data_IF_839362518730
#
_entry.id   IF_839362518730
#
_cell.length_a   1.000
_cell.length_b   1.000
_cell.length_c   1.000
_cell.angle_alpha   90.00
_cell.angle_beta   90.00
_cell.angle_gamma   90.00
#
_symmetry.space_group_name_H-M   'P 1'
#
loop_
_entity.id
_entity.type
_entity.pdbx_description
1 polymer ?
#
# COMPACT_ATOMS: atom_id res chain seq x y z
N UNK A 1 -10.34 -32.86 3.43
CA UNK A 1 -10.75 -32.51 2.42
C UNK A 1 -9.70 -31.99 1.78
N UNK A 2 -8.94 -32.24 0.44
CA UNK A 2 -7.86 -31.70 -0.44
C UNK A 2 -8.83 -30.14 -1.07
N UNK A 3 -7.78 -29.68 -0.64
CA UNK A 3 -8.19 -27.67 -0.96
C UNK A 3 -7.66 -27.83 -2.60
N UNK A 4 -8.75 -27.39 -3.41
CA UNK A 4 -8.32 -27.59 -4.78
C UNK A 4 -7.89 -26.48 -4.99
N UNK A 5 -6.58 -26.69 -5.76
CA UNK A 5 -5.55 -25.54 -6.01
C UNK A 5 -6.05 -25.49 -7.40
N UNK A 6 -6.02 -23.28 -7.50
CA UNK A 6 -6.29 -23.11 -8.84
C UNK A 6 -5.11 -23.11 -9.50
N UNK A 7 -3.61 -22.84 -8.50
CA UNK A 7 -2.60 -22.32 -9.24
C UNK A 7 -1.56 -22.53 -8.57
N UNK A 8 -0.46 -23.87 -8.97
CA UNK A 8 0.49 -24.24 -8.55
C UNK A 8 1.62 -23.93 -9.31
N UNK A 9 2.73 -23.58 -8.73
CA UNK A 9 3.93 -22.95 -9.34
C UNK A 9 4.96 -23.51 -8.22
N UNK A 10 5.66 -24.56 -9.59
CA UNK A 10 7.40 -25.09 -8.66
C UNK A 10 8.35 -24.79 -9.47
N UNK A 11 9.18 -24.06 -8.34
CA UNK A 11 10.68 -23.52 -9.28
C UNK A 11 10.95 -22.78 -10.32
N UNK A 12 9.86 -21.83 -10.01
CA UNK A 12 9.99 -20.98 -11.48
C UNK A 12 10.95 -20.03 -11.30
N UNK A 13 11.43 -20.21 -12.52
CA UNK A 13 12.91 -19.09 -12.94
C UNK A 13 13.19 -18.84 -14.15
N UNK A 14 13.19 -17.42 -14.28
CA UNK A 14 12.97 -16.49 -15.42
C UNK A 14 14.67 -15.89 -16.12
N UNK A 15 15.46 -16.35 -16.98
CA UNK A 15 16.40 -15.56 -17.35
C UNK A 15 16.80 -14.58 -18.63
N UNK A 16 16.89 -13.81 -18.39
CA UNK A 16 16.65 -12.87 -19.66
C UNK A 16 18.49 -12.86 -19.82
N UNK A 17 19.07 -12.87 -21.60
CA UNK A 17 20.17 -12.84 -21.98
C UNK A 17 19.79 -11.38 -22.26
N UNK A 18 21.04 -10.30 -21.44
CA UNK A 18 21.18 -9.28 -22.26
C UNK A 18 22.79 -9.53 -23.00
N UNK A 19 22.72 -8.70 -24.28
CA UNK A 19 23.37 -8.61 -25.07
C UNK A 19 23.78 -6.75 -25.03
N UNK A 20 25.41 -6.26 -25.10
CA UNK A 20 25.76 -5.22 -25.09
C UNK A 20 25.20 -4.15 -26.73
N UNK A 21 25.04 -5.42 -27.67
CA UNK A 21 25.26 -4.64 -28.77
C UNK A 21 24.20 -6.24 -29.57
N UNK A 22 23.48 -5.54 -30.36
CA UNK A 22 22.32 -6.73 -31.41
C UNK A 22 23.50 -7.95 -32.04
N UNK A 23 24.46 -7.07 -32.53
CA UNK A 23 25.55 -8.12 -33.32
C UNK A 23 25.52 -8.95 -32.78
N UNK A 24 26.00 -9.00 -31.09
CA UNK A 24 26.81 -10.04 -30.38
C UNK A 24 25.44 -11.17 -30.40
N UNK A 25 24.07 -11.10 -30.41
CA UNK A 25 23.35 -12.02 -30.86
C UNK A 25 23.69 -12.74 -31.50
N UNK A 26 24.11 -12.17 -32.80
CA UNK A 26 23.99 -12.77 -33.90
C UNK A 26 25.78 -14.27 -33.91
N UNK A 27 26.72 -13.26 -33.87
CA UNK A 27 28.32 -13.75 -33.32
C UNK A 27 28.05 -14.95 -32.01
N UNK A 28 27.02 -14.98 -31.13
CA UNK A 28 26.60 -15.70 -29.65
C UNK A 28 26.35 -16.95 -30.56
N UNK A 29 25.36 -16.98 -31.26
CA UNK A 29 24.94 -18.20 -32.61
C UNK A 29 25.98 -18.72 -32.87
N UNK A 30 26.90 -18.19 -34.10
CA UNK A 30 27.97 -18.54 -34.60
C UNK A 30 29.11 -19.70 -33.64
N UNK A 31 29.48 -18.68 -32.70
CA UNK A 31 30.56 -19.28 -31.43
C UNK A 31 30.20 -20.59 -30.71
N UNK A 32 29.02 -21.35 -31.07
CA UNK A 32 28.85 -22.47 -30.53
C UNK A 32 29.22 -22.41 -28.94
N UNK A 33 29.13 -21.48 -28.39
CA UNK A 33 29.25 -21.99 -26.72
C UNK A 33 30.94 -21.54 -26.09
N UNK A 34 31.97 -21.25 -26.85
CA UNK A 34 33.39 -20.92 -27.13
C UNK A 34 33.65 -19.68 -26.03
N UNK A 35 32.65 -18.64 -25.84
CA UNK A 35 32.54 -17.27 -25.19
C UNK A 35 30.96 -17.11 -25.16
N UNK A 36 30.32 -16.40 -24.03
CA UNK A 36 30.01 -15.76 -23.46
C UNK A 36 29.44 -14.12 -24.01
N UNK A 37 28.71 -13.98 -25.34
CA UNK A 37 28.38 -12.62 -25.30
C UNK A 37 27.26 -11.83 -24.38
N UNK A 38 26.68 -12.57 -24.01
CA UNK A 38 25.86 -11.79 -23.37
C UNK A 38 25.44 -11.97 -21.59
N UNK A 39 25.22 -11.25 -21.02
CA UNK A 39 25.37 -11.04 -19.50
C UNK A 39 23.45 -11.66 -18.67
N UNK A 40 23.42 -12.51 -17.56
CA UNK A 40 22.48 -13.14 -17.97
C UNK A 40 21.80 -12.17 -16.07
N UNK A 41 20.71 -11.85 -16.78
CA UNK A 41 19.67 -11.03 -15.43
C UNK A 41 18.54 -12.06 -15.50
N UNK A 42 18.47 -12.20 -13.96
CA UNK A 42 17.51 -13.67 -13.43
C UNK A 42 16.41 -12.92 -13.08
N UNK A 43 15.19 -12.74 -14.05
CA UNK A 43 13.80 -11.82 -13.31
C UNK A 43 13.15 -12.71 -12.63
N UNK A 44 13.30 -13.78 -12.10
CA UNK A 44 12.59 -14.90 -11.07
C UNK A 44 13.91 -15.61 -10.86
N UNK A 45 13.61 -16.48 -9.79
CA UNK A 45 14.36 -17.52 -9.22
C UNK A 45 14.01 -18.32 -8.38
N UNK A 46 14.04 -19.56 -9.01
CA UNK A 46 13.04 -20.68 -7.87
C UNK A 46 12.00 -20.32 -7.16
N UNK A 47 10.92 -19.62 -7.83
CA UNK A 47 10.00 -19.46 -6.54
C UNK A 47 8.26 -20.18 -7.02
N UNK A 48 8.48 -21.13 -5.84
CA UNK A 48 7.61 -21.78 -5.87
C UNK A 48 6.20 -21.70 -4.68
N UNK A 49 4.59 -21.72 -5.09
CA UNK A 49 3.56 -21.27 -4.45
C UNK A 49 2.33 -21.78 -4.98
N UNK A 50 1.38 -22.05 -4.10
CA UNK A 50 0.54 -22.57 -4.34
C UNK A 50 -1.20 -21.76 -3.96
N UNK A 51 -1.98 -21.38 -4.89
CA UNK A 51 -3.36 -20.60 -4.67
C UNK A 51 -4.10 -21.53 -4.79
N UNK A 52 -5.28 -21.46 -3.99
CA UNK A 52 -6.59 -22.29 -3.38
C UNK A 52 -7.51 -21.53 -4.70
N UNK A 53 -8.49 -22.49 -4.76
CA UNK A 53 -9.66 -21.64 -5.30
C UNK A 53 -10.37 -20.86 -4.63
N UNK A 54 -11.10 -19.71 -4.80
CA UNK A 54 -11.92 -18.86 -3.85
C UNK A 54 -10.88 -17.88 -3.19
N UNK A 55 -9.54 -18.21 -3.00
CA UNK A 55 -8.41 -17.52 -2.13
C UNK A 55 -8.14 -16.00 -3.21
N UNK A 56 -7.97 -14.98 -2.50
CA UNK A 56 -7.18 -13.95 -2.73
C UNK A 56 -5.65 -13.35 -2.56
N UNK A 57 -4.60 -13.62 -3.67
CA UNK A 57 -3.54 -13.66 -2.77
C UNK A 57 -2.49 -12.31 -3.88
N UNK A 58 -1.95 -12.06 -2.78
CA UNK A 58 -1.27 -10.95 -3.32
C UNK A 58 0.47 -11.04 -3.66
N UNK A 59 0.76 -9.85 -4.51
CA UNK A 59 2.10 -10.09 -4.94
C UNK A 59 2.75 -9.29 -4.71
N UNK A 60 3.24 -8.68 -3.35
CA UNK A 60 4.34 -7.48 -2.91
C UNK A 60 5.48 -7.49 -3.73
N UNK A 61 6.03 -6.30 -3.39
CA UNK A 61 7.30 -5.95 -4.13
C UNK A 61 7.86 -4.81 -4.77
N UNK A 62 9.21 -4.06 -4.54
CA UNK A 62 9.44 -2.91 -5.46
C UNK A 62 9.54 -3.24 -7.05
N UNK A 63 9.40 -1.93 -7.91
CA UNK A 63 9.12 -1.99 -9.14
C UNK A 63 10.89 -2.45 -9.72
N UNK A 64 10.67 -3.76 -10.85
CA UNK A 64 11.79 -4.37 -10.92
C UNK A 64 11.83 -5.55 -10.17
N UNK A 65 10.83 -5.83 -9.54
CA UNK A 65 11.23 -7.33 -8.45
C UNK A 65 10.94 -8.64 -9.40
N UNK A 66 10.66 -8.44 -10.35
CA UNK A 66 10.40 -9.83 -10.76
C UNK A 66 8.27 -10.19 -11.07
N UNK A 67 7.94 -8.86 -10.36
CA UNK A 67 6.38 -9.48 -10.24
C UNK A 67 5.67 -9.25 -11.84
N UNK A 68 5.78 -8.73 -12.60
CA UNK A 68 5.10 -8.73 -13.65
C UNK A 68 5.61 -9.60 -14.73
N UNK A 69 6.94 -10.08 -14.86
CA UNK A 69 7.15 -11.47 -14.83
C UNK A 69 6.60 -12.35 -14.60
N UNK A 70 6.61 -12.83 -13.28
CA UNK A 70 5.89 -13.97 -12.58
C UNK A 70 4.02 -14.13 -13.44
N UNK A 71 3.51 -12.87 -13.54
CA UNK A 71 2.23 -12.87 -13.91
C UNK A 71 1.89 -13.14 -14.91
N UNK A 72 3.32 -13.15 -15.96
CA UNK A 72 3.18 -13.24 -17.65
C UNK A 72 3.22 -14.63 -17.63
N UNK A 73 4.19 -15.18 -16.46
CA UNK A 73 4.28 -16.73 -16.41
C UNK A 73 3.02 -17.68 -16.29
N UNK A 74 2.61 -16.83 -15.12
CA UNK A 74 0.79 -17.73 -14.73
C UNK A 74 0.27 -17.03 -15.55
N UNK A 75 -0.23 -16.25 -16.36
CA UNK A 75 -1.46 -15.86 -17.71
C UNK A 75 -0.51 -17.24 -18.79
N UNK A 76 0.11 -17.20 -18.49
CA UNK A 76 1.14 -17.98 -20.44
C UNK A 76 1.65 -17.23 -21.08
N UNK A 77 1.49 -15.98 -20.79
CA UNK A 77 1.75 -14.99 -22.22
C UNK A 77 3.06 -14.92 -21.93
N UNK A 78 4.42 -15.61 -21.20
CA UNK A 78 5.57 -15.82 -20.86
C UNK A 78 6.30 -17.39 -20.48
N UNK A 79 6.69 -17.79 -21.32
CA UNK A 79 7.96 -19.38 -21.05
C UNK A 79 8.61 -19.01 -19.83
N UNK A 80 8.58 -19.97 -18.40
CA UNK A 80 9.47 -19.77 -17.88
C UNK A 80 10.81 -20.57 -18.47
N UNK A 81 11.92 -20.09 -17.74
CA UNK A 81 13.36 -20.76 -18.23
C UNK A 81 13.45 -22.13 -17.86
N UNK A 82 13.02 -22.01 -16.66
CA UNK A 82 12.96 -23.46 -15.40
C UNK A 82 11.76 -23.14 -14.72
N UNK A 83 11.12 -24.62 -14.16
CA UNK A 83 10.66 -24.85 -13.62
C UNK A 83 9.00 -24.94 -14.37
N UNK A 84 7.96 -24.98 -13.57
CA UNK A 84 6.41 -25.50 -13.90
C UNK A 84 5.26 -25.00 -13.19
N UNK A 85 4.55 -24.00 -14.19
CA UNK A 85 3.34 -23.30 -14.01
C UNK A 85 2.16 -24.60 -14.38
N UNK A 86 0.83 -24.66 -13.56
CA UNK A 86 -0.16 -24.87 -13.86
C UNK A 86 -1.23 -24.46 -13.44
N UNK A 87 -2.42 -24.02 -14.34
CA UNK A 87 -3.09 -23.04 -14.17
C UNK A 87 -4.79 -23.81 -14.15
N UNK A 88 -5.51 -23.86 -13.02
CA UNK A 88 -7.09 -24.94 -13.68
C UNK A 88 -8.22 -23.83 -13.40
N UNK A 89 -8.79 -23.07 -14.50
CA UNK A 89 -9.68 -22.33 -15.14
C UNK A 89 -9.46 -21.37 -15.87
N UNK A 90 -10.15 -20.55 -16.38
CA UNK A 90 -10.36 -19.46 -16.87
C UNK A 90 -9.78 -18.32 -16.08
N UNK A 91 -8.23 -18.04 -17.01
CA UNK A 91 -7.53 -17.03 -16.76
C UNK A 91 -7.83 -15.42 -17.16
N UNK A 92 -8.28 -14.76 -16.39
CA UNK A 92 -8.55 -13.07 -17.11
C UNK A 92 -7.24 -12.06 -16.60
N UNK A 93 -6.42 -11.56 -17.21
CA UNK A 93 -5.42 -10.79 -17.07
C UNK A 93 -5.27 -9.51 -17.05
N UNK A 94 -5.20 -8.40 -16.31
CA UNK A 94 -5.47 -6.93 -16.23
C UNK A 94 -3.78 -6.42 -16.69
N UNK A 95 -2.80 -7.75 -17.01
CA UNK A 95 -1.66 -7.05 -16.95
C UNK A 95 -1.06 -6.21 -17.83
N UNK A 96 -1.34 -5.68 -19.04
CA UNK A 96 -1.11 -5.25 -20.11
C UNK A 96 -2.48 -4.61 -20.74
N UNK A 97 -2.88 -3.47 -19.63
CA UNK A 97 -3.77 -2.33 -20.22
C UNK A 97 -3.96 -2.47 -21.75
N UNK A 98 -5.39 -3.01 -21.64
CA UNK A 98 -5.89 -3.04 -23.22
C UNK A 98 -4.75 -4.18 -24.45
N UNK A 99 -4.37 -5.06 -23.46
CA UNK A 99 -3.94 -5.82 -24.46
C UNK A 99 -4.84 -6.63 -25.36
N UNK A 100 -4.42 -6.71 -26.67
CA UNK A 100 -5.85 -7.28 -27.77
C UNK A 100 -6.53 -5.93 -28.44
N UNK A 101 -6.08 -4.83 -27.46
CA UNK A 101 -6.56 -3.80 -28.55
C UNK A 101 -5.96 -2.99 -29.78
N UNK A 102 -7.10 -2.88 -30.61
CA UNK A 102 -6.15 -2.10 -32.31
C UNK A 102 -6.96 -1.02 -31.98
N UNK A 103 -5.95 0.27 -31.54
CA UNK A 103 -5.88 1.75 -32.28
C UNK A 103 -6.92 2.55 -32.93
N UNK A 104 -6.94 1.35 -33.80
CA UNK A 104 -7.56 1.72 -35.02
C UNK A 104 -9.23 1.86 -34.94
N UNK A 105 -9.28 0.75 -34.10
CA UNK A 105 -10.77 0.05 -34.26
C UNK A 105 -11.43 1.12 -32.65
N UNK A 106 -12.71 1.15 -33.17
CA UNK A 106 -13.72 2.00 -32.03
C UNK A 106 -13.72 1.32 -30.88
N UNK A 107 -14.49 1.85 -29.45
CA UNK A 107 -14.40 1.19 -27.96
C UNK A 107 -15.08 0.09 -28.13
N UNK A 108 -16.58 0.17 -29.23
CA UNK A 108 -17.17 -1.02 -29.21
C UNK A 108 -16.36 -2.52 -29.62
N UNK A 109 -15.66 -1.81 -31.28
CA UNK A 109 -15.12 -3.03 -31.47
C UNK A 109 -13.85 -3.82 -30.76
N UNK A 110 -13.03 -3.21 -30.16
CA UNK A 110 -11.80 -3.33 -29.56
C UNK A 110 -12.91 -3.97 -27.75
N UNK A 111 -13.88 -3.87 -27.63
CA UNK A 111 -14.58 -4.95 -26.39
C UNK A 111 -15.17 -5.63 -26.95
N UNK A 112 -15.45 -6.26 -28.20
CA UNK A 112 -15.48 -7.20 -28.82
C UNK A 112 -14.37 -7.90 -28.86
N UNK A 113 -13.27 -7.71 -29.57
CA UNK A 113 -12.18 -7.80 -30.13
C UNK A 113 -11.39 -8.80 -28.63
N UNK A 114 -11.60 -7.84 -27.40
CA UNK A 114 -10.79 -8.20 -26.34
C UNK A 114 -11.91 -9.27 -25.32
N UNK A 115 -13.16 -9.27 -26.01
CA UNK A 115 -14.12 -10.19 -25.07
C UNK A 115 -13.76 -11.84 -25.74
N UNK A 116 -13.60 -11.55 -26.95
CA UNK A 116 -13.19 -12.89 -27.97
C UNK A 116 -11.87 -13.81 -27.53
N UNK A 117 -10.85 -12.67 -27.11
CA UNK A 117 -9.63 -13.12 -26.32
C UNK A 117 -9.54 -13.94 -25.17
N UNK A 118 -10.70 -13.49 -24.58
CA UNK A 118 -10.83 -13.97 -23.01
C UNK A 118 -11.97 -15.16 -23.33
N UNK A 119 -12.11 -15.63 -24.36
CA UNK A 119 -12.80 -16.86 -24.64
C UNK A 119 -14.59 -16.58 -24.90
N UNK A 120 -14.99 -15.14 -24.68
CA UNK A 120 -16.41 -15.29 -24.95
C UNK A 120 -17.00 -15.74 -26.76
N UNK A 121 -18.08 -15.47 -26.99
CA UNK A 121 -18.41 -16.00 -27.86
C UNK A 121 -18.99 -14.56 -28.41
N UNK A 122 -19.20 -13.92 -29.72
CA UNK A 122 -19.61 -12.80 -30.34
C UNK A 122 -21.40 -12.71 -29.50
N UNK A 123 -21.88 -13.75 -29.45
CA UNK A 123 -23.15 -13.85 -29.08
C UNK A 123 -23.13 -13.09 -27.52
N UNK A 124 -22.45 -13.88 -26.86
CA UNK A 124 -22.10 -13.34 -25.09
C UNK A 124 -21.31 -11.78 -25.15
N UNK A 125 -20.64 -11.80 -26.08
CA UNK A 125 -20.31 -10.26 -26.07
C UNK A 125 -20.70 -9.00 -26.48
N UNK A 126 -21.98 -9.80 -27.55
CA UNK A 126 -22.77 -8.53 -27.91
C UNK A 126 -24.02 -8.14 -26.73
N UNK A 127 -24.67 -9.28 -26.05
CA UNK A 127 -25.39 -9.61 -24.68
C UNK A 127 -24.73 -8.57 -23.73
N UNK A 128 -23.71 -8.23 -23.70
CA UNK A 128 -23.17 -7.84 -22.77
C UNK A 128 -22.14 -6.52 -22.80
N UNK A 129 -22.31 -6.18 -24.26
CA UNK A 129 -21.96 -5.09 -24.48
C UNK A 129 -22.25 -3.49 -23.88
N UNK A 130 -23.69 -3.80 -23.57
CA UNK A 130 -24.16 -2.36 -23.00
C UNK A 130 -23.76 -2.36 -21.43
N UNK A 131 -23.68 -3.24 -20.94
CA UNK A 131 -23.04 -3.58 -19.31
C UNK A 131 -21.93 -3.12 -19.49
N UNK A 132 -21.09 -3.40 -20.19
CA UNK A 132 -19.63 -2.80 -20.98
C UNK A 132 -19.61 -1.40 -20.65
N UNK A 133 -20.25 -0.96 -21.94
CA UNK A 133 -20.47 0.36 -22.07
C UNK A 133 -21.16 1.29 -20.58
N UNK A 134 -21.73 0.59 -19.94
CA UNK A 134 -22.11 1.45 -18.97
C UNK A 134 -21.21 1.41 -17.56
N UNK A 135 -20.43 0.24 -17.69
CA UNK A 135 -19.61 0.27 -16.59
C UNK A 135 -18.33 1.37 -16.74
N UNK A 136 -17.68 1.19 -17.78
CA UNK A 136 -16.71 2.36 -18.38
C UNK A 136 -17.02 3.40 -18.43
N UNK A 137 -18.26 4.03 -18.19
CA UNK A 137 -18.66 4.86 -17.92
C UNK A 137 -17.71 6.81 -19.46
N UNK A 138 -17.48 6.25 -20.46
CA UNK A 138 -16.71 6.65 -21.30
C UNK A 138 -17.77 7.78 -22.34
N UNK A 139 -19.08 7.29 -22.14
CA UNK A 139 -20.05 8.26 -23.05
C UNK A 139 -19.79 7.93 -24.50
N UNK A 140 -20.05 8.79 -25.34
CA UNK A 140 -20.44 8.78 -26.86
C UNK A 140 -18.98 8.47 -27.57
N UNK A 141 -17.34 8.51 -26.80
CA UNK A 141 -16.17 7.84 -27.48
C UNK A 141 -16.09 6.66 -27.43
N UNK A 142 -17.12 6.07 -26.97
CA UNK A 142 -17.33 3.99 -27.64
C UNK A 142 -17.46 3.81 -28.71
N UNK A 143 -18.37 4.83 -29.71
CA UNK A 143 -18.16 5.06 -31.19
C UNK A 143 -16.83 5.43 -31.86
N UNK A 144 -15.78 6.04 -31.07
CA UNK A 144 -14.26 6.46 -31.70
C UNK A 144 -13.32 5.24 -31.32
N UNK A 145 -12.53 5.82 -32.37
CA UNK A 145 -11.37 4.87 -32.16
C UNK A 145 -10.60 5.05 -31.26
N UNK A 146 -9.88 4.26 -30.56
CA UNK A 146 -9.64 3.60 -29.47
C UNK A 146 -8.21 4.73 -29.20
N UNK A 147 -7.06 4.79 -29.99
CA UNK A 147 -6.29 6.16 -30.18
C UNK A 147 -6.36 7.53 -30.12
N UNK A 148 -7.91 7.86 -30.16
CA UNK A 148 -8.49 9.66 -29.59
C UNK A 148 -8.50 9.34 -28.16
N UNK A 149 -8.17 8.10 -27.75
CA UNK A 149 -8.80 7.79 -25.96
C UNK A 149 -7.39 8.64 -24.97
N UNK A 150 -8.64 9.27 -24.14
CA UNK A 150 -7.34 9.70 -22.94
C UNK A 150 -6.77 7.92 -22.33
N UNK A 151 -5.54 7.81 -21.29
CA UNK A 151 -5.30 6.83 -20.55
C UNK A 151 -6.53 5.93 -19.96
N UNK A 152 -6.77 7.19 -19.07
CA UNK A 152 -8.22 7.01 -18.47
C UNK A 152 -9.24 6.17 -18.77
N UNK A 153 -10.13 6.69 -19.98
CA UNK A 153 -10.86 6.03 -20.61
C UNK A 153 -10.55 4.71 -21.20
N UNK A 154 -9.00 4.66 -21.92
CA UNK A 154 -8.53 3.21 -22.24
C UNK A 154 -8.66 2.37 -21.03
N UNK A 155 -8.12 2.73 -19.84
CA UNK A 155 -7.98 1.84 -18.84
C UNK A 155 -9.61 1.45 -18.29
N UNK A 156 -10.66 2.56 -18.58
CA UNK A 156 -11.93 1.88 -18.25
C UNK A 156 -12.46 1.11 -18.90
N UNK A 157 -11.96 1.19 -20.38
CA UNK A 157 -13.10 0.11 -21.20
C UNK A 157 -12.18 -1.21 -21.30
N UNK A 158 -10.86 -1.25 -21.01
CA UNK A 158 -9.95 -2.66 -20.50
C UNK A 158 -10.76 -2.90 -19.15
N UNK A 159 -11.15 -2.35 -18.21
CA UNK A 159 -11.12 -3.02 -16.91
C UNK A 159 -12.98 -3.53 -17.34
N UNK A 160 -13.39 -2.58 -17.94
CA UNK A 160 -15.07 -2.80 -18.13
C UNK A 160 -15.22 -4.21 -18.86
N UNK A 161 -14.52 -4.53 -19.79
CA UNK A 161 -14.72 -5.67 -20.56
C UNK A 161 -14.24 -7.13 -19.68
N UNK A 162 -13.08 -6.83 -19.17
CA UNK A 162 -13.20 -7.73 -17.88
C UNK A 162 -13.55 -7.67 -16.50
N UNK A 163 -14.20 -6.99 -16.04
CA UNK A 163 -14.95 -7.25 -15.42
C UNK A 163 -16.10 -7.88 -15.71
N UNK A 164 -16.22 -8.11 -16.99
CA UNK A 164 -18.13 -8.85 -17.94
C UNK A 164 -17.45 -9.84 -18.09
N UNK A 165 -16.01 -11.15 -18.18
CA UNK A 165 -15.65 -12.19 -18.81
C UNK A 165 -16.16 -13.23 -17.65
N UNK A 166 -16.37 -14.49 -18.12
CA UNK A 166 -16.54 -15.66 -17.91
C UNK A 166 -14.96 -16.14 -16.70
N UNK A 167 -14.75 -15.30 -15.94
CA UNK A 167 -13.35 -15.55 -15.79
C UNK A 167 -13.49 -16.18 -14.17
N UNK A 168 -12.82 -17.58 -13.84
CA UNK A 168 -12.18 -18.18 -12.25
C UNK A 168 -11.30 -17.92 -11.96
N UNK A 169 -10.36 -17.55 -12.96
CA UNK A 169 -8.80 -16.56 -11.93
C UNK A 169 -8.90 -15.69 -12.40
N UNK A 170 -9.09 -14.32 -11.54
CA UNK A 170 -8.80 -12.71 -11.87
C UNK A 170 -7.05 -12.25 -11.78
N UNK A 171 -6.21 -11.67 -12.57
CA UNK A 171 -4.93 -11.36 -12.28
C UNK A 171 -5.20 -10.12 -12.47
N UNK A 172 -4.78 -8.82 -11.72
CA UNK A 172 -4.67 -7.82 -11.49
C UNK A 172 -3.44 -6.88 -11.13
N UNK A 173 -3.06 -6.05 -11.78
CA UNK A 173 -1.73 -5.49 -11.97
C UNK A 173 -2.24 -3.86 -11.31
N UNK A 174 -0.98 -3.34 -10.70
CA UNK A 174 -0.71 -2.04 -9.94
C UNK A 174 -1.82 -1.03 -11.35
N UNK A 175 -1.90 -1.15 -12.46
CA UNK A 175 -2.71 -0.74 -13.31
C UNK A 175 -4.15 0.42 -12.86
N UNK A 176 -4.62 -0.39 -12.12
CA UNK A 176 -5.85 0.26 -11.31
C UNK A 176 -5.68 1.68 -10.70
N UNK A 177 -4.76 2.00 -10.58
CA UNK A 177 -4.12 3.01 -10.61
C UNK A 177 -4.25 4.47 -11.42
N UNK A 178 -4.44 4.30 -12.72
CA UNK A 178 -4.44 5.03 -13.91
C UNK A 178 -5.89 6.14 -14.05
N UNK A 179 -6.61 5.40 -13.23
CA UNK A 179 -8.26 5.91 -13.47
C UNK A 179 -8.66 7.27 -12.17
N UNK A 180 -9.66 7.89 -12.43
CA UNK A 180 -10.00 8.84 -11.48
C UNK A 180 -10.26 7.99 -10.20
N UNK A 181 -10.61 9.03 -9.22
CA UNK A 181 -10.59 8.01 -7.87
C UNK A 181 -11.78 6.75 -7.32
N UNK A 182 -13.44 8.00 -8.26
CA UNK A 182 -14.46 7.74 -8.06
C UNK A 182 -14.86 5.84 -9.25
N UNK A 183 -13.71 5.83 -10.02
CA UNK A 183 -13.80 4.41 -10.82
C UNK A 183 -12.85 3.83 -10.17
N UNK A 184 -11.61 4.02 -9.61
CA UNK A 184 -11.16 2.96 -8.87
C UNK A 184 -11.75 2.81 -7.63
N UNK A 185 -12.46 2.78 -7.34
CA UNK A 185 -13.37 2.41 -6.14
C UNK A 185 -14.61 1.57 -6.67
N UNK A 186 -14.83 1.83 -8.02
CA UNK A 186 -16.09 1.19 -8.52
C UNK A 186 -15.25 -0.36 -9.09
N UNK A 187 -14.30 -0.34 -9.29
CA UNK A 187 -13.16 -1.11 -9.42
C UNK A 187 -12.99 -2.02 -8.15
N UNK A 188 -12.49 -1.31 -7.08
CA UNK A 188 -12.22 -2.37 -5.86
C UNK A 188 -13.81 -2.90 -5.49
N UNK A 189 -14.76 -2.00 -5.60
CA UNK A 189 -16.32 -3.04 -5.45
C UNK A 189 -16.25 -4.16 -6.05
N UNK A 190 -16.05 -4.10 -7.25
CA UNK A 190 -15.86 -5.20 -8.18
C UNK A 190 -15.53 -6.65 -8.22
N UNK A 191 -13.99 -5.65 -7.45
CA UNK A 191 -12.70 -7.06 -7.20
C UNK A 191 -13.25 -8.14 -5.78
N UNK A 192 -13.92 -6.38 -4.54
CA UNK A 192 -14.31 -7.38 -3.36
C UNK A 192 -15.57 -8.68 -3.87
N UNK A 193 -16.39 -8.34 -4.82
CA UNK A 193 -17.99 -8.80 -4.78
C UNK A 193 -16.96 -10.18 -5.76
N UNK A 194 -16.03 -9.95 -6.46
CA UNK A 194 -15.01 -11.43 -7.50
C UNK A 194 -15.02 -12.29 -6.06
N UNK A 195 -14.11 -11.96 -5.73
CA UNK A 195 -13.46 -12.82 -4.26
C UNK A 195 -14.50 -13.69 -3.70
N UNK A 196 -16.02 -13.00 -3.73
CA UNK A 196 -16.94 -14.66 -3.13
C UNK A 196 -17.33 -15.55 -4.09
N UNK A 197 -16.59 -15.68 -5.35
CA UNK A 197 -16.97 -16.42 -6.16
C UNK A 197 -15.81 -17.02 -7.11
N UNK A 198 -14.76 -16.19 -7.13
CA UNK A 198 -13.24 -16.49 -7.97
C UNK A 198 -12.09 -15.92 -7.46
N UNK A 199 -11.08 -16.91 -7.63
CA UNK A 199 -9.68 -16.55 -6.90
C UNK A 199 -8.98 -15.55 -7.57
N UNK A 200 -8.39 -14.58 -6.60
CA UNK A 200 -8.18 -13.25 -7.15
C UNK A 200 -6.28 -13.08 -7.21
N UNK A 201 -5.85 -12.90 -8.31
CA UNK A 201 -4.33 -12.73 -7.76
C UNK A 201 -4.41 -11.13 -7.97
N UNK A 202 -3.95 -10.28 -6.94
CA UNK A 202 -3.78 -8.81 -6.71
C UNK A 202 -2.38 -8.35 -6.74
N UNK A 203 -1.99 -7.72 -7.51
CA UNK A 203 -0.42 -7.02 -7.37
C UNK A 203 -0.46 -5.91 -7.18
N UNK A 204 0.68 -5.46 -6.42
CA UNK A 204 0.63 -3.99 -5.61
C UNK A 204 1.93 -3.97 -5.27
N UNK A 205 2.47 -2.87 -4.92
CA UNK A 205 3.55 -2.24 -4.15
C UNK A 205 2.37 -1.33 -2.99
N UNK A 206 1.50 -1.17 -2.96
CA UNK A 206 0.54 -1.04 -1.94
C UNK A 206 0.13 -2.06 -0.49
N UNK A 207 0.59 -1.48 0.33
CA UNK A 207 0.63 -2.47 1.31
C UNK A 207 -0.85 -2.62 2.11
N UNK A 208 -1.73 -0.99 2.12
CA UNK A 208 -3.11 -0.73 2.32
C UNK A 208 -4.34 -1.92 1.46
N UNK A 209 -3.51 -1.85 -0.10
CA UNK A 209 -4.89 -2.59 -0.50
C UNK A 209 -5.02 -3.92 -0.28
N UNK A 210 -3.41 -4.35 -0.09
CA UNK A 210 -2.84 -5.72 -0.52
C UNK A 210 -3.53 -6.28 1.28
N UNK A 211 -3.45 -5.81 2.01
CA UNK A 211 -3.77 -6.08 3.01
C UNK A 211 -5.41 -6.42 3.20
N UNK A 212 -6.03 -5.05 2.50
CA UNK A 212 -7.78 -5.07 2.56
C UNK A 212 -8.10 -6.20 1.56
N UNK A 213 -7.36 -6.45 1.12
CA UNK A 213 -8.19 -7.67 0.01
C UNK A 213 -7.82 -8.99 -0.12
N UNK A 214 -6.32 -9.00 0.10
CA UNK A 214 -6.09 -10.42 0.30
C UNK A 214 -5.62 -11.11 1.22
N UNK A 215 -6.38 -12.60 0.79
CA UNK A 215 -6.22 -13.45 2.32
C UNK A 215 -4.41 -13.86 2.60
N UNK A 216 -3.84 -14.06 1.46
CA UNK A 216 -2.63 -14.46 1.54
C UNK A 216 -1.41 -13.45 0.51
N UNK A 217 -0.03 -13.43 0.90
CA UNK A 217 0.74 -12.83 0.12
C UNK A 217 2.14 -13.46 -0.15
N UNK A 218 2.52 -13.27 -1.29
CA UNK A 218 3.49 -12.98 -1.20
C UNK A 218 4.53 -12.27 -1.62
N UNK A 219 6.02 -11.80 -0.89
CA UNK A 219 6.95 -11.05 -1.10
C UNK A 219 7.91 -11.11 -1.96
N UNK A 220 7.94 -10.78 -3.20
CA UNK A 220 9.56 -10.53 -4.54
C UNK A 220 9.79 -9.68 -3.84
N UNK A 221 11.46 -10.01 -3.73
CA UNK A 221 12.61 -9.05 -3.86
C UNK A 221 13.51 -9.40 -4.65
N UNK A 222 14.28 -8.80 -5.65
CA UNK A 222 15.23 -9.02 -7.08
C UNK A 222 15.36 -11.04 -7.20
N UNK A 223 14.21 -11.05 -7.95
CA UNK A 223 13.45 -12.14 -8.50
C UNK A 223 13.27 -13.37 -7.36
N UNK A 224 13.38 -12.84 -5.92
CA UNK A 224 13.43 -14.14 -5.38
C UNK A 224 12.45 -13.91 -4.57
N UNK A 225 11.85 -14.86 -3.81
CA UNK A 225 10.82 -15.18 -2.74
C UNK A 225 11.20 -14.54 -1.19
N UNK A 226 10.89 -14.02 -0.99
CA UNK A 226 11.28 -13.68 0.47
C UNK A 226 10.31 -14.13 1.80
N UNK A 227 8.91 -13.95 1.32
CA UNK A 227 8.17 -14.32 2.62
C UNK A 227 6.86 -14.73 1.75
N UNK A 228 6.23 -15.93 1.97
CA UNK A 228 4.74 -16.23 2.17
C UNK A 228 4.03 -16.48 3.11
N UNK A 229 3.39 -15.94 2.58
CA UNK A 229 1.98 -16.47 4.06
C UNK A 229 0.22 -15.43 4.61
N UNK A 230 0.20 -15.24 5.50
CA UNK A 230 -1.07 -14.10 5.58
C UNK A 230 -0.83 -12.83 5.21
N UNK A 231 -1.54 -12.13 5.00
CA UNK A 231 -1.39 -10.85 4.08
C UNK A 231 -0.77 -9.84 4.90
N UNK A 232 -1.26 -9.61 5.96
CA UNK A 232 -0.77 -9.09 7.25
C UNK A 232 0.45 -9.18 7.80
N UNK A 233 1.03 -9.92 7.79
CA UNK A 233 2.34 -10.71 8.09
C UNK A 233 3.28 -10.04 7.24
N UNK A 234 3.41 -10.42 5.85
CA UNK A 234 3.78 -10.19 4.66
C UNK A 234 3.78 -9.00 4.63
N UNK A 235 3.14 -8.06 4.46
CA UNK A 235 3.06 -6.57 4.60
C UNK A 235 3.80 -6.05 5.43
N UNK A 236 3.35 -6.32 6.78
CA UNK A 236 4.52 -6.22 7.75
C UNK A 236 6.03 -6.40 7.81
N UNK A 237 6.40 -7.42 6.97
CA UNK A 237 7.52 -7.68 6.73
C UNK A 237 8.44 -6.98 5.85
N UNK A 238 7.46 -6.40 4.63
CA UNK A 238 8.44 -5.83 3.30
C UNK A 238 7.64 -4.25 3.94
N UNK A 239 6.99 -3.73 4.60
CA UNK A 239 7.29 -2.38 4.89
C UNK A 239 8.77 -2.34 5.96
N UNK A 240 8.77 -3.05 6.79
CA UNK A 240 10.39 -3.16 7.39
C UNK A 240 11.47 -3.03 6.69
N UNK A 241 10.97 -3.94 5.61
CA UNK A 241 12.57 -4.20 4.47
C UNK A 241 12.59 -3.04 3.44
N UNK A 242 11.83 -1.95 3.81
CA UNK A 242 11.31 -0.64 3.21
C UNK A 242 12.05 -0.08 3.82
N UNK A 243 11.80 0.62 5.00
CA UNK A 243 12.17 1.45 5.97
C UNK A 243 13.45 0.58 6.01
N UNK A 244 14.21 -0.13 6.40
CA UNK A 244 15.50 -0.20 6.70
C UNK A 244 16.36 -0.40 5.16
N UNK A 245 15.68 0.54 4.17
CA UNK A 245 16.51 0.33 2.98
C UNK A 245 16.29 2.12 2.22
N UNK A 246 15.69 2.95 2.75
CA UNK A 246 15.95 3.95 2.33
C UNK A 246 16.34 5.14 3.05
N UNK A 247 16.95 4.62 4.28
CA UNK A 247 17.80 5.18 5.28
C UNK A 247 19.20 4.82 4.90
N UNK A 248 19.71 3.96 3.72
CA UNK A 248 20.65 3.39 3.03
C UNK A 248 21.06 4.51 1.78
N UNK A 249 19.96 4.73 1.52
CA UNK A 249 20.07 6.12 0.23
C UNK A 249 20.28 7.15 0.91
N UNK A 250 20.10 8.12 1.71
CA UNK A 250 19.96 9.27 2.92
C UNK A 250 21.28 9.23 3.09
N UNK A 251 22.72 9.09 3.02
CA UNK A 251 24.06 9.44 3.15
C UNK A 251 24.29 10.83 2.48
N UNK A 252 23.13 11.46 2.21
CA UNK A 252 23.48 12.34 1.55
C UNK A 252 23.86 14.05 2.71
N UNK A 253 24.81 14.30 3.10
CA UNK A 253 25.05 15.62 3.59
C UNK A 253 24.20 16.23 4.62
N UNK A 254 24.08 16.31 5.95
CA UNK A 254 23.67 16.77 6.76
C UNK A 254 24.71 18.32 6.79
N UNK A 255 23.95 18.98 5.68
CA UNK A 255 23.98 20.65 6.37
C UNK A 255 23.47 21.29 7.45
N UNK A 256 23.79 21.93 7.85
CA UNK A 256 23.33 22.51 9.40
C UNK A 256 22.41 23.67 8.92
N UNK A 257 20.64 23.05 9.17
CA UNK A 257 19.47 23.74 8.73
C UNK A 257 20.04 25.47 10.01
N UNK A 258 20.51 26.23 9.01
CA UNK A 258 19.86 27.66 9.84
C UNK A 258 18.67 27.81 10.49
N UNK A 259 18.77 28.48 11.86
CA UNK A 259 17.59 29.00 12.18
C UNK A 259 16.98 29.58 11.53
N UNK A 260 15.63 29.42 11.00
CA UNK A 260 15.16 30.83 10.54
C UNK A 260 14.66 31.34 11.35
N UNK A 261 14.78 32.33 11.86
CA UNK A 261 14.81 33.83 12.92
C UNK A 261 13.24 34.24 12.56
N UNK A 262 12.10 33.84 13.28
CA UNK A 262 10.63 34.16 13.27
C UNK A 262 9.97 34.21 12.22
N UNK A 263 9.49 32.76 12.28
CA UNK A 263 8.35 32.25 11.55
C UNK A 263 7.52 32.75 11.78
N UNK A 264 6.31 34.03 11.11
CA UNK A 264 5.12 34.12 11.54
C UNK A 264 4.27 33.10 11.85
N UNK A 265 3.75 33.19 13.13
CA UNK A 265 2.48 32.04 13.01
C UNK A 265 1.15 32.20 12.04
N UNK A 266 0.97 31.79 11.64
CA UNK A 266 -0.15 31.17 10.68
C UNK A 266 -1.27 30.85 11.04
N UNK A 267 -2.36 31.39 11.16
CA UNK A 267 -3.33 31.13 11.58
C UNK A 267 -4.60 30.74 11.06
N UNK A 268 -5.30 30.08 10.63
CA UNK A 268 -6.75 29.73 10.05
C UNK A 268 -7.47 30.82 10.49
N UNK A 269 -7.92 31.69 9.74
CA UNK A 269 -9.11 32.48 9.37
C UNK A 269 -10.41 32.35 10.61
N UNK A 270 -10.96 30.80 10.46
CA UNK A 270 -12.31 29.82 10.65
C UNK A 270 -12.09 29.74 11.91
N UNK A 271 -10.77 29.51 12.62
CA UNK A 271 -10.67 29.20 13.80
C UNK A 271 -11.60 29.55 15.17
N UNK A 272 -11.56 30.76 15.34
CA UNK A 272 -12.44 31.23 16.45
C UNK A 272 -13.74 31.15 16.09
N UNK A 273 -14.57 31.10 14.91
CA UNK A 273 -15.80 30.14 14.56
C UNK A 273 -15.97 28.70 14.79
N UNK A 274 -15.12 28.14 14.26
CA UNK A 274 -14.93 26.57 14.67
C UNK A 274 -14.72 26.14 15.89
N UNK A 275 -14.12 26.84 17.14
CA UNK A 275 -13.83 26.85 18.65
C UNK A 275 -15.26 27.46 19.17
N UNK A 276 -16.16 28.44 18.66
CA UNK A 276 -17.35 28.30 19.25
C UNK A 276 -18.41 27.36 18.70
N UNK A 277 -18.30 26.74 17.69
CA UNK A 277 -19.34 26.18 16.92
C UNK A 277 -19.12 24.38 17.21
N UNK A 278 -20.70 23.69 17.15
CA UNK A 278 -20.43 22.01 17.45
C UNK A 278 -19.65 21.19 16.46
N UNK A 279 -18.84 22.04 15.15
CA UNK A 279 -17.79 21.57 14.45
C UNK A 279 -17.06 21.38 14.80
N UNK A 280 -16.33 22.34 16.33
CA UNK A 280 -15.73 21.72 17.06
C UNK A 280 -14.83 20.48 17.03
N UNK A 281 -13.03 20.35 16.94
CA UNK A 281 -12.67 18.68 16.78
C UNK A 281 -12.72 17.93 17.91
N UNK A 282 -13.99 18.06 18.73
CA UNK A 282 -13.28 17.18 20.30
C UNK A 282 -13.22 16.17 20.36
N UNK A 283 -12.21 15.47 21.27
CA UNK A 283 -11.71 14.31 20.83
C UNK A 283 -11.92 13.66 22.52
N UNK A 284 -12.34 12.70 22.59
CA UNK A 284 -12.31 11.84 23.96
C UNK A 284 -11.47 11.17 24.10
N UNK A 285 -10.72 10.98 24.50
CA UNK A 285 -9.43 10.43 24.98
C UNK A 285 -9.25 9.13 26.16
N UNK A 286 -9.25 7.87 25.87
CA UNK A 286 -9.67 6.96 26.24
C UNK A 286 -8.27 6.73 27.04
N UNK A 287 -8.44 6.03 29.02
CA UNK A 287 -7.10 4.86 29.54
C UNK A 287 -6.27 4.11 28.84
N UNK A 288 -5.45 4.81 28.96
CA UNK A 288 -4.33 3.03 28.34
C UNK A 288 -5.13 1.84 29.10
N UNK A 289 -5.04 1.13 27.96
CA UNK A 289 -5.19 -0.45 28.46
C UNK A 289 -3.66 -1.43 28.97
N UNK A 290 -3.63 -1.80 30.11
CA UNK A 290 -2.66 -2.03 30.33
C UNK A 290 -2.40 -3.99 29.48
N UNK A 291 -3.56 -4.10 29.05
CA UNK A 291 -3.91 -5.32 28.75
C UNK A 291 -4.07 -6.29 27.45
N UNK A 292 -3.27 -4.89 26.33
CA UNK A 292 -3.39 -5.14 24.85
C UNK A 292 -2.55 -5.96 24.49
N UNK A 293 -2.75 -6.26 23.36
CA UNK A 293 -2.14 -7.75 22.62
C UNK A 293 -1.01 -6.68 21.57
N UNK A 294 0.32 -7.56 22.24
CA UNK A 294 1.59 -7.09 21.74
C UNK A 294 2.01 -8.44 21.52
N UNK A 295 3.49 -7.64 20.18
CA UNK A 295 3.91 -9.19 19.78
C UNK A 295 5.80 -7.95 19.74
N UNK A 296 6.82 -9.18 19.55
CA UNK A 296 8.03 -8.96 19.93
C UNK A 296 8.96 -9.73 20.68
N UNK A 297 9.85 -9.55 20.73
CA UNK A 297 11.08 -10.66 21.17
C UNK A 297 10.93 -10.56 22.81
N UNK A 298 10.25 -9.84 23.67
CA UNK A 298 10.11 -9.12 24.94
C UNK A 298 11.23 -8.25 25.33
N UNK A 299 11.69 -8.08 26.91
CA UNK A 299 12.31 -7.85 27.43
C UNK A 299 11.97 -6.39 27.28
N UNK A 300 11.40 -5.86 27.26
CA UNK A 300 10.42 -4.78 27.77
C UNK A 300 9.01 -4.65 27.61
N UNK A 301 8.10 -4.04 29.09
CA UNK A 301 6.87 -4.12 28.99
C UNK A 301 6.46 -2.58 29.34
N UNK A 302 5.53 -2.32 28.85
CA UNK A 302 4.86 -1.08 28.90
C UNK A 302 3.75 -0.83 30.18
N UNK A 303 4.48 0.25 30.87
CA UNK A 303 3.72 0.82 32.01
C UNK A 303 3.33 1.49 32.07
N UNK A 304 2.95 2.69 31.52
CA UNK A 304 1.92 3.71 30.80
C UNK A 304 2.14 4.68 29.63
N UNK A 305 0.84 4.96 29.06
CA UNK A 305 0.92 5.58 27.82
C UNK A 305 -0.27 6.31 28.14
N UNK A 306 0.14 8.46 27.86
CA UNK A 306 -1.21 9.08 27.97
C UNK A 306 -0.54 9.92 27.28
N UNK A 307 -1.83 10.44 26.92
CA UNK A 307 -1.51 11.98 26.13
C UNK A 307 -1.68 13.14 27.28
N UNK A 308 -0.90 13.88 27.03
CA UNK A 308 -0.53 15.30 28.31
C UNK A 308 -1.60 16.88 27.84
N UNK A 309 -1.73 17.42 28.38
CA UNK A 309 -1.91 18.85 28.04
C UNK A 309 -0.17 19.37 28.29
N UNK A 310 -0.37 20.99 28.04
CA UNK A 310 0.75 21.87 28.17
C UNK A 310 1.07 21.94 29.53
N UNK A 311 0.37 21.14 30.59
CA UNK A 311 0.79 21.24 31.88
C UNK A 311 0.88 20.03 32.82
N UNK A 312 1.18 19.18 31.68
CA UNK A 312 1.96 17.73 31.85
C UNK A 312 0.59 16.96 32.92
N UNK A 313 -0.37 17.85 32.42
CA UNK A 313 -1.73 16.62 33.11
C UNK A 313 -2.35 15.98 31.90
N UNK A 314 -2.26 14.25 32.29
CA UNK A 314 -3.17 13.24 31.52
C UNK A 314 -4.47 14.03 30.95
N UNK A 315 -4.52 13.86 29.62
CA UNK A 315 -6.07 14.47 28.85
C UNK A 315 -7.47 13.45 28.97
N UNK A 316 -7.96 13.60 29.73
CA UNK A 316 -9.41 12.67 29.61
C UNK A 316 -10.11 13.58 28.19
N UNK A 317 -10.13 15.05 27.74
CA UNK A 317 -10.53 15.44 25.83
C UNK A 317 -9.70 16.61 25.73
N UNK A 318 -9.01 16.47 24.11
CA UNK A 318 -8.14 17.55 23.51
C UNK A 318 -8.81 17.92 22.48
N UNK A 319 -8.62 19.48 22.24
CA UNK A 319 -9.55 20.15 20.49
C UNK A 319 -8.33 19.57 19.79
N UNK A 320 -8.91 19.38 18.47
CA UNK A 320 -7.75 19.14 17.40
C UNK A 320 -7.60 20.80 16.87
N UNK A 321 -6.09 21.01 16.85
CA UNK A 321 -4.70 21.80 16.38
C UNK A 321 -4.39 22.20 18.16
N UNK A 322 -5.00 21.77 18.87
CA UNK A 322 -3.98 22.18 20.08
C UNK A 322 -3.00 21.14 20.87
N UNK A 323 -1.59 21.97 21.26
CA UNK A 323 -0.38 20.86 21.36
C UNK A 323 -0.56 20.18 22.31
N UNK A 324 -0.13 18.85 22.59
CA UNK A 324 -0.30 17.59 23.02
C UNK A 324 0.95 17.35 23.08
N UNK A 325 1.66 15.87 24.52
CA UNK A 325 2.59 15.61 24.36
C UNK A 325 2.13 13.51 24.53
N UNK A 326 2.23 12.91 23.77
CA UNK A 326 1.81 11.54 24.35
C UNK A 326 3.23 11.05 24.74
N UNK A 327 3.22 10.55 26.17
CA UNK A 327 3.90 10.13 26.75
C UNK A 327 3.98 8.25 27.18
N UNK A 328 4.89 7.78 26.81
CA UNK A 328 4.97 6.22 27.00
C UNK A 328 6.44 5.92 28.10
N UNK A 329 5.80 5.36 28.64
CA UNK A 329 6.84 4.81 29.61
C UNK A 329 6.84 3.05 29.67
N UNK A 330 7.87 2.53 29.41
CA UNK A 330 8.24 0.96 29.06
C UNK A 330 9.51 0.39 30.18
N UNK A 331 9.32 -0.40 30.73
CA UNK A 331 10.43 -0.58 31.94
C UNK A 331 11.04 -2.07 31.12
N UNK A 332 12.18 -1.81 31.53
CA UNK A 332 13.17 -2.38 31.08
C UNK A 332 13.53 -4.28 31.84
N UNK A 333 13.26 -5.23 30.93
CA UNK A 333 13.68 -6.73 31.69
C UNK A 333 14.52 -6.77 31.68
N UNK A 334 15.10 -6.42 30.39
CA UNK A 334 16.95 -6.82 30.27
C UNK A 334 17.96 -5.61 29.70
N UNK A 335 19.00 -5.36 29.47
CA UNK A 335 19.63 -4.64 28.82
C UNK A 335 19.45 -4.20 27.50
N UNK A 336 19.52 -2.95 27.22
CA UNK A 336 19.11 -2.33 26.22
C UNK A 336 20.30 -1.21 25.37
N UNK A 337 20.52 -1.43 24.35
CA UNK A 337 21.81 -0.80 24.07
C UNK A 337 21.64 0.71 23.79
N UNK A 338 20.76 1.01 22.39
CA UNK A 338 20.05 2.08 21.89
C UNK A 338 18.48 1.66 22.01
N UNK A 339 17.77 1.79 22.58
CA UNK A 339 16.34 2.02 22.61
C UNK A 339 15.78 2.93 21.86
N UNK A 340 15.11 2.84 20.72
CA UNK A 340 13.97 3.23 20.00
C UNK A 340 12.61 3.28 20.35
N UNK A 341 11.72 4.06 20.85
CA UNK A 341 10.71 4.21 21.20
C UNK A 341 10.15 4.98 20.32
N UNK A 342 9.05 4.52 19.63
CA UNK A 342 7.80 4.86 18.28
C UNK A 342 6.61 4.82 18.52
N UNK A 343 5.52 5.54 17.72
CA UNK A 343 3.89 5.68 18.21
C UNK A 343 3.73 5.59 16.32
N UNK A 344 2.35 5.58 16.15
CA UNK A 344 1.49 5.28 15.14
C UNK A 344 0.33 5.98 15.41
N UNK A 345 0.03 6.38 15.13
CA UNK A 345 -1.68 6.75 15.19
C UNK A 345 -2.10 6.15 14.10
N UNK A 346 -3.66 5.77 14.46
CA UNK A 346 -4.50 4.68 13.42
C UNK A 346 -5.85 5.17 12.89
N UNK A 347 -6.70 4.89 12.33
CA UNK A 347 -8.04 4.79 11.89
C UNK A 347 -8.51 3.34 12.43
N UNK A 348 -9.64 3.48 12.80
CA UNK A 348 -10.78 2.23 12.96
C UNK A 348 -10.56 1.01 11.99
N UNK A 349 -9.96 1.32 10.47
CA UNK A 349 -9.43 0.60 9.38
C UNK A 349 -7.97 -0.55 10.03
N UNK A 350 -7.20 0.40 10.84
CA UNK A 350 -5.85 0.15 10.98
C UNK A 350 -4.90 1.11 10.09
N UNK A 351 -5.12 1.96 8.85
CA UNK A 351 -5.01 2.76 8.30
C UNK A 351 -3.80 3.94 9.10
N UNK A 352 -2.47 3.63 8.79
CA UNK A 352 -1.52 4.80 9.63
C UNK A 352 -2.07 6.42 9.22
N UNK A 353 -2.25 6.96 10.22
CA UNK A 353 -2.70 8.88 9.63
C UNK A 353 -1.42 9.08 9.91
N UNK A 354 -0.31 8.80 11.17
CA UNK A 354 1.06 9.73 10.98
C UNK A 354 1.64 8.68 12.10
N UNK A 355 2.75 8.77 12.25
CA UNK A 355 3.85 8.59 13.45
C UNK A 355 5.20 9.02 13.26
N UNK A 356 6.15 8.46 14.57
CA UNK A 356 7.09 8.57 14.44
C UNK A 356 8.24 8.33 15.96
N UNK A 357 9.59 8.16 16.03
CA UNK A 357 10.05 7.81 16.73
C UNK A 357 11.61 8.30 17.27
N UNK A 358 12.10 7.92 18.29
CA UNK A 358 12.78 8.65 18.61
C UNK A 358 14.35 8.84 17.82
N UNK A 359 14.59 7.59 17.65
CA UNK A 359 16.08 7.54 16.90
C UNK A 359 16.91 8.45 16.28
N UNK A 360 15.73 9.26 15.07
CA UNK A 360 16.40 10.59 14.79
C UNK A 360 17.42 11.63 15.82
N UNK A 361 16.35 12.18 16.67
CA UNK A 361 16.69 12.75 18.01
C UNK A 361 18.17 12.31 18.76
N UNK A 362 18.33 11.30 18.76
CA UNK A 362 19.35 10.72 19.34
C UNK A 362 20.81 9.56 18.59
N UNK A 363 20.50 9.77 17.71
CA UNK A 363 21.02 8.86 16.54
C UNK A 363 23.27 9.77 16.81
N UNK A 364 23.04 10.40 17.29
CA UNK A 364 24.72 10.62 17.64
C UNK A 364 25.08 10.31 19.29
N UNK A 365 24.31 10.37 20.01
CA UNK A 365 23.88 9.80 21.36
C UNK A 365 22.73 8.99 22.23
N UNK A 366 22.64 7.76 20.85
CA UNK A 366 21.75 6.72 22.14
C UNK A 366 21.67 6.86 22.95
N UNK A 367 20.47 6.81 24.09
CA UNK A 367 20.95 6.30 25.74
C UNK A 367 21.02 4.85 25.58
N UNK A 368 21.29 4.06 26.90
CA UNK A 368 21.53 2.88 27.15
C UNK A 368 20.54 2.78 28.51
N UNK A 369 20.12 1.50 28.87
CA UNK A 369 19.26 1.51 29.77
C UNK A 369 19.50 -0.45 30.60
N UNK A 370 19.48 -0.64 31.08
CA UNK A 370 19.60 -1.65 32.15
C UNK A 370 18.65 -2.03 32.82
N UNK A 371 18.93 -3.30 33.05
CA UNK A 371 17.33 -4.50 33.59
C UNK A 371 16.69 -3.61 34.49
N UNK A 372 15.56 -2.82 34.92
CA UNK A 372 14.66 -2.50 36.13
C UNK A 372 14.59 -1.02 35.77
N UNK A 373 15.26 -0.20 34.80
CA UNK A 373 15.00 0.72 34.47
C UNK A 373 13.91 1.17 33.47
N UNK A 374 13.54 2.26 34.10
CA UNK A 374 12.04 3.19 32.82
C UNK A 374 12.36 3.92 32.26
N UNK A 375 12.01 3.59 30.83
CA UNK A 375 12.45 4.46 29.61
C UNK A 375 11.06 4.99 29.65
N UNK A 376 11.74 6.53 29.73
CA UNK A 376 10.52 7.91 28.88
C UNK A 376 10.66 8.29 27.91
N UNK A 377 9.81 8.01 26.84
CA UNK A 377 9.91 8.82 26.06
C UNK A 377 8.48 10.14 25.58
N UNK A 378 8.71 10.90 25.35
CA UNK A 378 7.71 11.86 25.10
C UNK A 378 7.95 12.54 23.84
N UNK A 379 6.63 12.76 23.05
CA UNK A 379 7.16 13.43 22.00
C UNK A 379 5.66 14.85 21.93
N UNK A 380 6.24 15.73 21.35
CA UNK A 380 4.78 16.85 21.26
C UNK A 380 4.46 17.23 20.24
N UNK A 381 3.36 17.10 20.01
CA UNK A 381 2.98 17.41 18.72
C UNK A 381 1.45 18.25 18.54
N UNK A 382 0.98 19.10 17.46
CA UNK A 382 -0.11 19.82 17.55
C UNK A 382 -1.31 18.48 16.88
N UNK A 383 -1.93 17.97 17.88
CA UNK A 383 -3.44 17.14 18.01
C UNK A 383 -3.87 17.62 16.66
N UNK A 384 -4.19 16.28 15.43
CA UNK A 384 -4.25 16.76 13.96
C UNK A 384 -5.97 16.68 13.91
N UNK A 385 -6.50 17.36 13.67
CA UNK A 385 -7.93 17.80 13.43
C UNK A 385 -8.49 16.29 12.46
N UNK A 386 -9.22 15.51 13.08
CA UNK A 386 -9.84 14.29 12.69
C UNK A 386 -11.42 14.05 12.24
N UNK A 387 -11.56 13.65 10.98
CA UNK A 387 -13.08 13.27 10.89
C UNK A 387 -13.51 12.10 12.28
N UNK A 388 -15.13 12.52 12.19
CA UNK A 388 -15.54 11.86 13.26
C UNK A 388 -15.39 10.18 13.19
N UNK A 389 -14.95 9.46 14.60
CA UNK A 389 -14.83 8.13 14.53
C UNK A 389 -13.71 7.77 15.77
N UNK A 390 -13.40 6.98 15.29
CA UNK A 390 -12.51 6.00 16.52
C UNK A 390 -10.81 5.70 15.81
N UNK A 391 -10.26 6.02 16.75
CA UNK A 391 -8.33 6.27 16.33
C UNK A 391 -7.87 5.78 17.48
N UNK A 392 -6.75 4.76 17.22
CA UNK A 392 -5.86 4.26 18.19
C UNK A 392 -4.27 5.06 18.00
N UNK A 393 -3.82 4.46 19.09
CA UNK A 393 -2.39 4.60 19.13
C UNK A 393 -1.53 3.12 19.14
N UNK A 394 -1.24 3.23 18.39
CA UNK A 394 0.32 2.12 18.13
C UNK A 394 1.67 2.49 19.00
N UNK A 395 2.27 1.56 19.74
CA UNK A 395 3.58 2.29 20.53
C UNK A 395 4.12 0.72 20.08
N UNK A 396 5.70 1.27 19.46
CA UNK A 396 6.55 0.22 19.39
C UNK A 396 8.15 0.34 19.66
N UNK A 397 8.52 -0.91 20.67
CA UNK A 397 10.04 -0.45 21.02
C UNK A 397 11.13 -1.46 20.74
N UNK A 398 12.04 -0.78 20.23
CA UNK A 398 13.03 -1.48 19.30
C UNK A 398 14.67 -1.35 20.29
N UNK A 399 15.12 -2.42 20.04
CA UNK A 399 17.03 -1.84 20.95
C UNK A 399 17.39 -1.90 19.02
N UNK A 400 18.70 -1.07 18.90
CA UNK A 400 19.90 -1.07 17.94
C UNK A 400 19.51 0.69 17.14
N UNK A 401 19.65 0.21 15.46
CA UNK A 401 19.49 1.52 14.58
C UNK A 401 18.19 1.53 14.14
N UNK A 402 17.59 2.63 13.39
CA UNK A 402 16.68 1.87 12.28
C UNK A 402 16.85 1.66 11.25
N UNK A 403 17.77 1.03 10.83
CA UNK A 403 18.37 0.06 9.85
C UNK A 403 18.14 -1.70 10.36
N UNK A 404 18.73 -1.42 11.50
CA UNK A 404 19.66 -2.99 12.21
C UNK A 404 19.06 -3.03 13.75
N UNK A 405 17.36 -3.61 14.12
CA UNK A 405 17.27 -3.28 15.30
C UNK A 405 16.23 -4.87 15.30
N UNK A 406 16.25 -5.13 17.00
CA UNK A 406 15.19 -6.27 17.37
C UNK A 406 14.48 -5.25 17.97
N UNK A 407 13.08 -5.75 17.58
CA UNK A 407 11.73 -5.72 18.02
C UNK A 407 11.68 -6.08 19.14
N UNK A 408 11.47 -5.25 19.93
CA UNK A 408 11.35 -5.79 21.72
C UNK A 408 9.83 -5.97 22.01
N UNK A 409 9.39 -4.91 21.82
CA UNK A 409 7.58 -4.48 21.75
C UNK A 409 6.84 -3.72 20.76
N UNK A 410 5.96 -4.07 20.57
CA UNK A 410 5.04 -3.91 19.28
C UNK A 410 3.56 -4.04 20.02
N UNK A 411 2.76 -3.05 20.82
CA UNK A 411 0.97 -2.97 21.18
C UNK A 411 0.53 -2.21 20.55
N UNK A 412 -0.31 -2.83 20.18
CA UNK A 412 -1.38 -2.08 19.52
C UNK A 412 -2.77 -1.75 20.08
N UNK A 413 -3.34 -0.52 19.96
CA UNK A 413 -4.32 0.28 20.13
C UNK A 413 -4.12 0.10 21.93
N UNK A 414 -2.84 0.65 22.21
CA UNK A 414 -2.58 0.90 23.73
C UNK A 414 -3.48 2.40 24.27
N UNK A 415 -3.67 3.32 23.32
CA UNK A 415 -4.48 4.67 23.77
C UNK A 415 -5.30 4.63 22.67
N UNK A 416 -7.09 5.00 22.83
CA UNK A 416 -7.97 5.07 21.98
C UNK A 416 -8.47 6.28 22.37
N UNK A 417 -8.50 6.70 20.99
CA UNK A 417 -9.23 8.15 21.10
C UNK A 417 -10.32 8.06 20.39
N UNK A 418 -11.51 9.17 20.34
CA UNK A 418 -12.41 9.20 19.57
C UNK A 418 -12.93 10.76 19.50
N UNK A 419 -12.95 11.14 18.10
CA UNK A 419 -13.19 11.86 17.38
C UNK A 419 -15.01 11.92 17.44
N UNK A 420 -15.28 12.97 18.52
CA UNK A 420 -17.00 13.00 18.45
C UNK A 420 -17.45 14.03 17.13
N UNK A 421 -17.27 15.64 17.19
CA UNK A 421 -16.99 16.47 16.01
C UNK A 421 -15.84 16.43 15.62
N UNK A 422 -16.52 17.18 14.18
CA UNK A 422 -15.30 17.72 13.35
C UNK A 422 -15.43 18.88 12.31
N UNK A 423 -14.70 19.35 12.18
CA UNK A 423 -14.69 20.56 10.91
C UNK A 423 -14.17 20.30 9.51
N UNK A 424 -13.48 18.59 9.68
CA UNK A 424 -13.27 17.95 8.54
C UNK A 424 -14.21 17.87 7.34
N UNK A 425 -13.87 17.98 6.42
CA UNK A 425 -15.60 17.83 4.91
C UNK A 425 -15.00 16.90 4.21
N UNK A 426 -13.68 16.53 3.88
CA UNK A 426 -13.10 14.92 3.39
C UNK A 426 -11.96 15.05 3.72
N UNK A 427 -11.56 13.79 3.51
CA UNK A 427 -9.89 13.40 4.02
C UNK A 427 -9.44 12.67 5.47
N UNK A 428 -8.47 12.02 5.53
CA UNK A 428 -8.27 11.75 6.49
C UNK A 428 -7.87 12.35 7.19
N UNK A 429 -7.44 13.55 7.27
CA UNK A 429 -6.82 14.43 8.45
C UNK A 429 -7.20 16.03 7.98
N UNK A 430 -7.84 16.53 8.80
CA UNK A 430 -7.61 18.36 8.30
C UNK A 430 -6.75 18.76 8.59
N UNK A 431 -6.21 20.09 7.57
CA UNK A 431 -5.04 20.38 7.46
C UNK A 431 -6.21 22.60 7.51
N UNK A 432 -5.13 22.99 8.53
CA UNK A 432 -5.82 24.03 8.77
C UNK A 432 -5.18 25.15 7.19
N UNK A 433 -6.64 25.98 7.03
CA UNK A 433 -6.95 26.71 5.78
C UNK A 433 -5.97 28.23 6.06
N UNK A 434 -5.09 28.44 5.29
CA UNK A 434 -4.49 29.92 5.52
C UNK A 434 -5.20 30.98 4.75
N UNK A 435 -5.82 30.77 3.76
CA UNK A 435 -6.91 31.63 2.98
C UNK A 435 -8.45 30.94 1.91
N UNK A 436 -9.19 31.71 2.85
CA UNK A 436 -10.43 30.47 1.52
C UNK A 436 -11.34 31.70 0.88
N UNK A 437 -11.18 31.87 -0.11
CA UNK A 437 -12.32 33.32 -1.05
C UNK A 437 -13.12 32.36 -1.48
N UNK A 438 -14.38 33.02 -2.11
CA UNK A 438 -15.27 32.84 -2.87
C UNK A 438 -16.20 34.12 -3.82
N UNK A 439 -15.57 34.20 -4.59
CA UNK A 439 -16.26 35.18 -5.96
C UNK A 439 -17.19 35.15 -6.48
N UNK A 440 -18.43 35.71 -6.60
CA UNK A 440 -19.39 35.10 -7.70
C UNK A 440 -19.06 36.85 -8.44
N UNK A 441 -19.00 36.06 -10.21
CA UNK A 441 -19.08 36.97 -10.67
C UNK A 441 -20.66 36.89 -11.37
N UNK A 442 -21.34 38.39 -11.23
CA UNK A 442 -22.37 38.96 -12.15
C UNK A 442 -22.60 38.77 -13.23
N UNK A 443 -23.30 37.83 -14.10
CA UNK A 443 -23.70 39.08 -15.03
C UNK A 443 -24.44 39.77 -15.41
N UNK A 444 -23.47 41.25 -15.32
CA UNK A 444 -24.14 42.70 -15.76
C UNK A 444 -25.30 42.01 -16.94
N UNK A 445 -26.70 42.29 -17.10
CA UNK A 445 -27.54 42.32 -17.77
C UNK A 445 -27.92 43.60 -18.27
#
# INVERSE_FOLDING_TARGET
>A
MSSDVSIRAHGLSKCYQMYDAPVHRLWQSFLRGRKRLYREFWALKDISFEVEKGQTFGVIGKNGSGKSTLLQIVCGTLAATSGTVACTGKVAALLELGAGFNPEFTGRQNAVLSGGIYGLSTADITARLPKIIEFAEIGDFIDRPVKTYSSGMFVRLAFAVIAHVDAEIMVIDEALAVGDAQFTQKCMRFLRDFKETGTLIFVSHDTGAVRSLCDRAMWIDKGEMRAIGDAKSVTEKYLASLFNQAQKDERLDHHAVQKVLGAREWRDQRRDLVMRSSIRNDLEVFKFNPNVKSFGQGGVTLADVALLGEDDNPLSWVVGGEMVSLLVHARCLEAIRQPIIGFFLKDKLGQTLFGDNTYLTYIDSPPTAIKGNVLRAQFTFPMPIMPVGDYSFDVAIADGTQMDHQQLLWAHDVLVIRSVSSSVSTGLVGVPMLDVKIEVDGNDG
#
